data_IF_724309241361
#
_entry.id   IF_724309241361
#
_cell.length_a   1.000
_cell.length_b   1.000
_cell.length_c   1.000
_cell.angle_alpha   90.00
_cell.angle_beta   90.00
_cell.angle_gamma   90.00
#
_symmetry.space_group_name_H-M   'P 1'
#
loop_
_entity.id
_entity.type
_entity.pdbx_description
1 polymer ?
#
# COMPACT_ATOMS: atom_id res chain seq x y z
N UNK A 1 6.05 -19.23 -18.79
CA UNK A 1 6.80 -19.56 -19.74
C UNK A 1 8.61 -18.42 -19.62
N UNK A 2 9.78 -19.55 -20.10
CA UNK A 2 10.80 -18.28 -19.63
C UNK A 2 10.77 -17.47 -21.10
N UNK A 3 11.41 -16.62 -20.66
CA UNK A 3 11.42 -15.50 -22.09
C UNK A 3 12.51 -15.95 -22.87
N UNK A 4 12.17 -15.60 -24.12
CA UNK A 4 12.70 -15.83 -25.64
C UNK A 4 13.90 -15.98 -25.44
N UNK A 5 14.99 -14.74 -25.15
CA UNK A 5 16.20 -15.02 -24.91
C UNK A 5 16.67 -16.07 -23.93
N UNK A 6 16.27 -16.56 -22.87
CA UNK A 6 16.40 -17.58 -22.70
C UNK A 6 16.20 -18.77 -23.62
N UNK A 7 15.37 -19.21 -23.87
CA UNK A 7 15.30 -20.29 -24.91
C UNK A 7 15.99 -20.24 -25.80
N UNK A 8 16.40 -19.24 -26.44
CA UNK A 8 17.55 -19.33 -27.64
C UNK A 8 19.10 -19.64 -26.83
N UNK A 9 19.15 -19.56 -25.70
CA UNK A 9 20.55 -19.89 -24.65
C UNK A 9 20.34 -21.33 -24.71
N UNK A 10 19.02 -21.82 -23.99
CA UNK A 10 19.20 -23.32 -23.54
C UNK A 10 19.16 -24.50 -24.93
N UNK A 11 18.90 -23.27 -26.70
CA UNK A 11 18.74 -24.12 -27.45
C UNK A 11 19.84 -23.48 -28.74
N UNK A 12 21.02 -23.72 -28.54
CA UNK A 12 21.55 -22.96 -28.95
C UNK A 12 21.86 -23.45 -30.91
N UNK A 13 20.90 -24.59 -31.09
CA UNK A 13 21.14 -24.93 -32.47
C UNK A 13 20.23 -24.05 -33.24
N UNK A 14 19.04 -23.33 -32.73
CA UNK A 14 18.26 -22.39 -33.23
C UNK A 14 18.84 -21.09 -33.94
N UNK A 15 18.93 -21.13 -35.12
CA UNK A 15 18.89 -20.09 -35.36
C UNK A 15 18.15 -18.91 -35.96
N UNK A 16 17.23 -18.35 -35.31
CA UNK A 16 16.55 -17.13 -35.34
C UNK A 16 16.95 -15.77 -36.10
N UNK A 17 16.34 -15.15 -36.88
CA UNK A 17 16.55 -13.92 -37.76
C UNK A 17 16.72 -13.02 -36.68
N UNK A 18 17.69 -11.66 -36.46
CA UNK A 18 16.87 -10.76 -35.46
C UNK A 18 15.61 -9.98 -35.72
N UNK A 19 15.26 -9.88 -36.72
CA UNK A 19 14.36 -9.18 -37.56
C UNK A 19 12.98 -10.06 -36.96
N UNK A 20 13.21 -11.47 -36.84
CA UNK A 20 11.82 -12.11 -36.50
C UNK A 20 12.05 -12.04 -34.49
N UNK A 21 13.41 -11.80 -34.35
CA UNK A 21 12.74 -11.81 -32.81
C UNK A 21 11.86 -11.02 -32.51
N UNK A 22 12.52 -9.14 -33.14
CA UNK A 22 11.84 -8.18 -32.44
C UNK A 22 10.46 -7.63 -33.06
N UNK A 23 10.25 -9.11 -34.09
CA UNK A 23 8.80 -9.20 -34.17
C UNK A 23 7.93 -10.05 -33.67
N UNK A 24 8.79 -10.89 -32.60
CA UNK A 24 8.05 -11.92 -31.79
C UNK A 24 8.46 -11.00 -30.21
N UNK A 25 8.71 -10.99 -30.50
CA UNK A 25 9.20 -9.83 -28.53
C UNK A 25 8.45 -8.74 -28.75
N UNK A 26 7.35 -8.95 -27.37
CA UNK A 26 6.08 -7.84 -27.27
C UNK A 26 6.70 -6.64 -26.86
N UNK A 27 6.07 -5.28 -27.10
CA UNK A 27 6.62 -3.88 -26.44
C UNK A 27 6.71 -4.13 -25.28
N UNK A 28 7.56 -3.52 -24.64
CA UNK A 28 7.81 -3.44 -23.28
C UNK A 28 6.65 -2.40 -22.39
N UNK A 29 6.52 -2.80 -21.44
CA UNK A 29 4.95 -2.71 -20.60
C UNK A 29 5.38 -1.61 -19.61
N UNK A 30 4.82 -0.09 -19.80
CA UNK A 30 4.84 0.33 -18.69
C UNK A 30 4.24 0.03 -17.01
N UNK A 31 5.10 0.38 -15.98
CA UNK A 31 4.93 0.10 -14.68
C UNK A 31 3.84 1.16 -13.87
N UNK A 32 2.63 0.78 -13.15
CA UNK A 32 2.28 1.75 -12.34
C UNK A 32 3.00 1.67 -10.68
N UNK A 33 2.88 2.74 -9.82
CA UNK A 33 3.05 3.08 -8.71
C UNK A 33 2.11 3.87 -8.06
N UNK A 34 1.85 3.54 -6.58
CA UNK A 34 1.08 4.53 -6.17
C UNK A 34 2.47 5.56 -5.72
N UNK A 35 1.87 6.80 -5.76
CA UNK A 35 2.39 8.32 -5.25
C UNK A 35 2.61 8.07 -3.69
N UNK A 36 4.05 8.19 -3.34
CA UNK A 36 4.03 8.64 -1.47
C UNK A 36 4.59 10.07 -1.26
N UNK A 37 3.94 10.87 -2.25
CA UNK A 37 4.46 12.35 -1.41
C UNK A 37 2.67 12.87 -1.72
N UNK A 38 2.51 13.95 -0.89
CA UNK A 38 1.15 14.93 -0.83
C UNK A 38 2.03 15.74 -2.63
N UNK A 39 1.21 16.53 -3.41
CA UNK A 39 1.75 17.57 -4.16
C UNK A 39 1.42 18.64 -3.45
N UNK A 40 0.14 18.86 -2.18
CA UNK A 40 0.39 19.68 -1.14
C UNK A 40 1.86 20.01 -0.09
N UNK A 41 2.57 19.01 0.23
CA UNK A 41 3.42 19.29 1.17
C UNK A 41 4.80 18.84 0.07
N UNK A 42 4.47 18.70 -0.95
CA UNK A 42 5.67 18.49 -2.19
C UNK A 42 5.57 18.90 -3.54
N UNK A 43 5.37 20.34 -3.58
CA UNK A 43 4.89 21.31 -5.09
C UNK A 43 5.89 20.82 -5.97
N UNK A 44 5.73 19.80 -7.13
CA UNK A 44 6.72 19.61 -8.38
C UNK A 44 7.04 18.51 -7.97
N UNK A 45 7.13 17.92 -6.82
CA UNK A 45 7.54 16.74 -6.56
C UNK A 45 6.80 15.35 -6.81
N UNK A 46 7.30 14.39 -7.19
CA UNK A 46 6.77 12.86 -6.79
C UNK A 46 7.37 12.12 -6.39
N UNK A 47 6.87 11.59 -5.52
CA UNK A 47 8.02 10.41 -4.89
C UNK A 47 7.17 9.44 -4.56
N UNK A 48 8.05 7.96 -4.68
CA UNK A 48 7.58 6.67 -5.25
C UNK A 48 7.99 5.54 -4.39
N UNK A 49 7.52 4.21 -3.50
CA UNK A 49 7.56 3.60 -2.92
C UNK A 49 8.07 2.08 -3.95
N UNK A 50 9.47 2.02 -3.69
CA UNK A 50 9.36 0.52 -5.01
C UNK A 50 9.84 -0.54 -4.03
N UNK A 51 9.04 -1.67 -4.12
CA UNK A 51 9.93 -2.94 -3.83
C UNK A 51 10.80 -3.21 -4.99
N UNK A 52 12.13 -3.68 -4.77
CA UNK A 52 13.50 -4.41 -6.01
C UNK A 52 13.10 -5.63 -5.73
N UNK A 53 12.24 -6.06 -6.93
CA UNK A 53 11.72 -7.85 -7.18
C UNK A 53 13.10 -8.26 -7.77
N UNK A 54 13.48 -9.46 -6.96
CA UNK A 54 14.05 -10.68 -7.53
C UNK A 54 13.46 -11.62 -6.73
N UNK A 55 13.84 -12.90 -7.84
CA UNK A 55 13.06 -14.35 -7.91
C UNK A 55 14.07 -15.19 -8.15
N UNK A 56 14.01 -16.43 -7.73
CA UNK A 56 14.65 -17.61 -8.35
C UNK A 56 13.37 -18.28 -9.26
N UNK A 57 13.95 -18.48 -10.67
CA UNK A 57 13.30 -19.58 -11.47
C UNK A 57 13.23 -21.11 -11.24
N UNK A 58 12.71 -21.80 -11.52
CA UNK A 58 12.55 -23.30 -11.04
C UNK A 58 13.68 -23.96 -11.45
N UNK A 59 14.47 -23.48 -12.39
CA UNK A 59 15.59 -23.58 -13.24
C UNK A 59 17.27 -23.64 -12.48
N UNK A 60 16.69 -22.74 -11.32
CA UNK A 60 17.99 -21.93 -10.22
C UNK A 60 18.48 -21.02 -10.68
N UNK A 61 17.98 -20.38 -11.77
CA UNK A 61 18.68 -18.96 -12.07
C UNK A 61 17.70 -17.54 -11.36
N UNK A 62 18.52 -16.51 -11.04
CA UNK A 62 18.23 -15.43 -10.24
C UNK A 62 17.97 -14.51 -11.58
N UNK A 63 16.33 -14.17 -11.22
CA UNK A 63 15.89 -12.82 -12.39
C UNK A 63 15.54 -11.55 -11.53
N UNK A 64 15.35 -10.35 -12.11
CA UNK A 64 15.24 -8.97 -11.11
C UNK A 64 13.78 -8.55 -11.98
N UNK A 65 13.05 -7.82 -11.54
CA UNK A 65 12.04 -6.61 -12.54
C UNK A 65 12.69 -5.58 -13.12
N UNK A 66 12.52 -5.53 -13.63
CA UNK A 66 12.93 -4.59 -14.97
C UNK A 66 12.72 -3.50 -14.73
N UNK A 67 11.86 -2.98 -14.55
CA UNK A 67 11.43 -1.38 -14.02
C UNK A 67 12.10 -1.13 -12.66
N UNK A 68 11.65 -1.95 -11.32
CA UNK A 68 12.29 -1.86 -10.22
C UNK A 68 13.85 -1.83 -9.78
N UNK A 69 15.04 -3.06 -10.64
CA UNK A 69 16.45 -2.86 -10.60
C UNK A 69 16.26 -1.70 -11.25
N UNK A 70 15.83 -0.93 -12.54
CA UNK A 70 16.50 -0.01 -13.26
C UNK A 70 16.40 1.44 -12.26
N UNK A 71 15.06 1.75 -11.85
CA UNK A 71 15.16 2.86 -10.61
C UNK A 71 16.18 2.41 -9.27
N UNK A 72 16.16 1.79 -8.82
CA UNK A 72 17.47 0.91 -7.59
C UNK A 72 18.87 1.23 -8.68
N UNK A 73 19.10 1.63 -9.91
CA UNK A 73 20.16 1.32 -10.28
C UNK A 73 20.60 2.96 -10.53
N UNK A 74 19.49 3.93 -10.32
CA UNK A 74 19.48 5.60 -10.95
C UNK A 74 20.57 6.15 -9.98
N UNK A 75 21.33 7.01 -10.66
CA UNK A 75 22.46 7.64 -9.61
C UNK A 75 21.61 9.06 -9.32
N UNK A 76 21.10 9.21 -7.65
CA UNK A 76 20.68 10.59 -7.30
C UNK A 76 21.32 11.95 -7.84
N UNK A 77 22.25 12.09 -7.78
CA UNK A 77 22.90 13.15 -8.50
C UNK A 77 23.22 13.66 -9.94
N UNK A 78 22.25 12.43 -10.50
CA UNK A 78 22.45 12.80 -12.13
C UNK A 78 20.91 13.17 -12.62
N UNK A 79 20.93 13.87 -13.11
CA UNK A 79 19.13 14.62 -14.28
C UNK A 79 19.55 13.46 -15.13
N UNK A 80 18.33 12.17 -14.47
CA UNK A 80 17.77 11.52 -15.53
C UNK A 80 16.51 11.51 -16.16
N UNK A 81 15.89 11.65 -17.31
CA UNK A 81 14.80 12.38 -17.68
C UNK A 81 13.54 10.67 -17.92
N UNK A 82 12.83 10.60 -16.65
CA UNK A 82 11.72 9.52 -16.89
C UNK A 82 10.23 9.93 -17.21
N UNK A 83 10.06 9.12 -18.31
CA UNK A 83 9.40 9.04 -19.51
C UNK A 83 7.62 8.73 -18.09
N UNK A 84 7.19 9.37 -17.84
CA UNK A 84 5.91 8.95 -17.04
C UNK A 84 4.67 9.75 -17.19
N UNK A 85 3.36 9.06 -16.85
CA UNK A 85 2.06 9.62 -16.59
C UNK A 85 1.23 9.06 -15.64
N UNK A 86 0.51 10.30 -15.37
CA UNK A 86 -0.46 9.92 -14.23
C UNK A 86 -1.72 9.37 -14.72
N UNK A 87 -2.07 8.40 -13.74
CA UNK A 87 -3.37 7.84 -14.13
C UNK A 87 -4.10 8.30 -12.56
N UNK A 88 -5.00 8.37 -12.89
CA UNK A 88 -6.73 9.17 -11.75
C UNK A 88 -7.49 7.66 -11.56
N UNK A 89 -6.99 6.76 -11.59
CA UNK A 89 -7.79 5.49 -11.09
C UNK A 89 -7.65 5.03 -9.55
N UNK A 90 -6.78 5.86 -9.07
CA UNK A 90 -6.58 5.88 -7.77
C UNK A 90 -7.44 6.95 -7.14
N UNK A 91 -8.80 6.57 -5.95
CA UNK A 91 -9.65 7.60 -5.60
C UNK A 91 -8.54 8.85 -4.74
N UNK A 92 -9.04 9.74 -4.29
CA UNK A 92 -7.84 10.48 -3.89
C UNK A 92 -8.17 10.75 -2.13
N UNK A 93 -7.71 10.96 -1.76
CA UNK A 93 -8.31 11.34 -0.29
C UNK A 93 -9.19 12.42 0.42
N UNK A 94 -9.95 10.91 1.21
CA UNK A 94 -11.39 11.79 1.38
C UNK A 94 -11.17 13.21 2.47
N UNK A 95 -12.42 13.70 2.15
CA UNK A 95 -12.29 15.64 2.77
C UNK A 95 -11.84 15.15 4.25
N UNK A 96 -11.11 16.47 4.64
CA UNK A 96 -10.45 16.37 5.71
C UNK A 96 -11.22 15.89 7.08
N UNK A 97 -12.90 16.37 6.76
CA UNK A 97 -14.00 15.88 7.55
C UNK A 97 -13.98 14.49 8.24
N UNK A 98 -13.81 13.67 6.95
CA UNK A 98 -13.87 12.44 7.24
C UNK A 98 -12.91 12.03 7.81
N UNK A 99 -13.01 10.53 8.90
CA UNK A 99 -12.25 9.77 9.41
C UNK A 99 -11.81 8.93 8.66
N UNK A 100 -10.32 8.53 8.87
CA UNK A 100 -9.74 7.69 7.85
C UNK A 100 -9.43 6.30 8.56
N UNK A 101 -9.67 5.05 8.41
CA UNK A 101 -9.33 4.12 8.37
C UNK A 101 -7.68 3.51 6.87
N UNK A 102 -6.49 3.51 7.69
CA UNK A 102 -5.50 2.98 6.24
C UNK A 102 -5.10 1.99 6.78
N UNK A 103 -4.96 1.09 5.78
CA UNK A 103 -4.51 -0.83 6.38
C UNK A 103 -3.15 -1.27 4.57
N UNK A 104 -1.66 -0.62 5.44
CA UNK A 104 -1.23 -0.85 4.20
C UNK A 104 0.10 -1.43 4.56
N UNK A 105 -0.12 -2.48 4.91
CA UNK A 105 1.69 -3.48 5.17
C UNK A 105 2.21 -3.41 3.76
N UNK A 106 4.16 -3.46 4.33
CA UNK A 106 4.69 -3.24 3.51
C UNK A 106 5.12 -2.03 2.43
N UNK A 107 5.06 -2.03 1.10
CA UNK A 107 4.55 -0.99 0.43
C UNK A 107 3.21 -0.79 0.08
N UNK A 108 2.45 -1.05 0.21
CA UNK A 108 0.95 -0.84 1.00
C UNK A 108 1.51 1.04 1.57
N UNK A 109 1.72 0.81 2.28
CA UNK A 109 1.73 2.10 2.93
C UNK A 109 1.91 3.38 1.78
N UNK A 110 2.27 3.09 0.76
CA UNK A 110 3.05 3.96 0.05
C UNK A 110 2.23 5.25 -0.35
N UNK A 111 0.72 5.12 -0.61
CA UNK A 111 -0.23 6.58 -1.19
C UNK A 111 -0.85 6.52 0.46
N UNK A 112 -0.71 6.27 1.66
CA UNK A 112 -1.20 6.63 2.97
C UNK A 112 -0.08 7.64 3.70
N UNK A 113 1.29 7.21 3.18
CA UNK A 113 2.11 8.45 3.30
C UNK A 113 1.85 9.83 2.76
N UNK A 114 1.57 10.04 1.80
CA UNK A 114 0.76 10.96 1.24
C UNK A 114 -0.48 11.29 1.73
N UNK A 115 -1.27 10.23 2.09
CA UNK A 115 -2.76 10.85 2.72
C UNK A 115 -2.34 11.57 4.00
N UNK A 116 -1.24 10.78 4.88
CA UNK A 116 -0.78 11.55 6.46
C UNK A 116 -0.18 12.60 6.02
N UNK A 117 1.04 13.08 4.93
CA UNK A 117 1.30 14.59 4.15
C UNK A 117 0.02 15.49 4.21
N UNK A 118 -0.76 14.86 3.15
CA UNK A 118 -1.72 15.83 2.81
C UNK A 118 -2.68 16.24 4.21
N UNK A 119 -3.00 15.06 5.26
CA UNK A 119 -3.86 15.73 6.26
C UNK A 119 -2.99 16.52 7.40
N UNK A 120 -1.38 16.36 7.26
CA UNK A 120 -0.42 17.51 7.90
C UNK A 120 -0.74 18.96 7.55
N UNK A 121 -0.38 18.82 6.37
CA UNK A 121 -0.95 20.21 5.37
C UNK A 121 -2.23 20.46 6.13
N UNK A 122 -3.10 20.26 5.58
CA UNK A 122 -4.50 20.72 5.97
C UNK A 122 -4.84 20.72 7.53
N UNK A 123 -4.44 20.05 8.47
CA UNK A 123 -4.18 20.47 9.67
C UNK A 123 -3.67 21.95 10.63
N UNK A 124 -3.06 22.48 9.61
CA UNK A 124 -2.19 23.89 9.42
C UNK A 124 -3.41 25.13 9.89
N UNK A 125 -4.83 24.74 9.12
CA UNK A 125 -5.66 25.33 8.52
C UNK A 125 -6.90 25.15 9.17
N UNK A 126 -7.06 24.06 9.35
CA UNK A 126 -8.79 23.55 9.72
C UNK A 126 -8.39 22.02 10.75
N UNK A 127 -9.19 22.12 11.21
CA UNK A 127 -9.47 20.99 12.10
C UNK A 127 -9.64 19.65 11.04
N UNK A 128 -8.78 18.36 11.39
CA UNK A 128 -8.77 17.23 10.52
C UNK A 128 -9.63 16.11 11.53
N UNK A 129 -10.49 15.18 11.21
CA UNK A 129 -11.51 13.93 11.34
C UNK A 129 -9.74 13.35 11.77
N UNK A 130 -9.82 12.14 12.82
CA UNK A 130 -9.07 10.97 13.17
C UNK A 130 -8.39 10.44 12.17
N UNK A 131 -7.42 10.21 12.38
CA UNK A 131 -6.99 8.92 11.06
C UNK A 131 -5.73 7.89 12.02
N UNK A 132 -6.42 6.63 11.75
CA UNK A 132 -5.67 5.52 12.41
C UNK A 132 -5.25 4.56 11.37
N UNK A 133 -4.18 4.17 11.28
CA UNK A 133 -3.22 3.46 10.41
C UNK A 133 -2.60 2.02 10.84
N UNK A 134 -2.91 1.17 9.95
CA UNK A 134 -2.55 -0.39 10.36
C UNK A 134 -1.60 -0.69 9.27
N UNK A 135 -0.21 -0.98 9.76
CA UNK A 135 1.11 -0.73 8.86
C UNK A 135 1.72 -2.63 9.28
N UNK A 136 2.10 -3.00 8.57
CA UNK A 136 2.83 -4.34 8.85
C UNK A 136 4.17 -3.96 7.86
N UNK A 137 4.96 -5.38 8.74
CA UNK A 137 6.15 -5.50 7.75
C UNK A 137 6.97 -7.04 8.33
N UNK A 138 8.19 -7.25 7.93
CA UNK A 138 8.23 -8.54 8.86
C UNK A 138 9.56 -8.28 9.96
N UNK A 139 9.93 -7.64 10.07
CA UNK A 139 10.30 -6.86 10.79
C UNK A 139 11.16 -5.44 11.83
N UNK A 140 11.05 -4.81 12.85
CA UNK A 140 11.37 -3.35 13.27
C UNK A 140 12.37 -2.81 12.35
N UNK A 141 13.84 -4.05 12.76
CA UNK A 141 14.83 -3.31 11.99
C UNK A 141 15.88 -3.28 11.17
N UNK A 142 14.49 -4.10 10.37
CA UNK A 142 14.74 -4.12 8.61
C UNK A 142 14.00 -4.01 7.30
N UNK A 143 12.87 -3.77 8.01
CA UNK A 143 11.87 -3.14 6.98
C UNK A 143 10.31 -2.52 7.11
N UNK A 144 10.73 -1.83 7.74
CA UNK A 144 9.81 -0.46 8.83
C UNK A 144 9.85 0.42 7.73
N UNK A 145 9.65 1.00 6.76
CA UNK A 145 9.83 1.21 5.83
C UNK A 145 8.93 3.18 6.49
N UNK A 146 9.58 4.25 6.21
CA UNK A 146 9.23 5.14 6.78
C UNK A 146 8.86 5.39 8.45
N UNK A 147 9.67 4.64 8.92
CA UNK A 147 9.47 4.20 10.64
C UNK A 147 9.54 5.90 10.96
N UNK A 148 10.83 6.20 11.14
CA UNK A 148 10.58 8.13 11.60
C UNK A 148 9.39 9.07 11.47
N UNK A 149 9.20 8.76 10.42
CA UNK A 149 7.91 9.85 9.66
C UNK A 149 6.74 8.96 10.51
N UNK A 150 6.18 7.95 10.53
CA UNK A 150 5.42 7.53 11.38
C UNK A 150 5.09 7.62 12.49
N UNK A 151 6.22 7.81 12.97
CA UNK A 151 6.84 7.89 14.53
C UNK A 151 6.45 9.94 14.94
N UNK A 152 7.08 10.37 14.00
CA UNK A 152 6.96 11.81 14.28
C UNK A 152 5.04 12.50 13.71
N UNK A 153 4.40 11.56 13.38
CA UNK A 153 2.93 12.14 13.11
C UNK A 153 2.18 11.31 14.51
N UNK A 154 2.88 10.91 15.65
CA UNK A 154 1.90 10.03 16.94
C UNK A 154 1.91 10.65 17.75
N UNK A 155 2.92 11.87 17.61
CA UNK A 155 3.41 12.35 18.92
C UNK A 155 1.88 13.51 19.19
N UNK A 156 1.18 13.94 20.30
CA UNK A 156 0.42 14.88 20.87
C UNK A 156 -0.48 15.92 19.44
N UNK A 157 0.24 16.58 18.69
CA UNK A 157 -0.20 17.19 17.65
C UNK A 157 0.04 16.52 16.80
N UNK A 158 0.32 15.68 15.90
CA UNK A 158 0.61 15.01 14.80
C UNK A 158 -0.28 13.75 14.20
N UNK A 159 -0.69 13.46 13.22
CA UNK A 159 -1.92 12.87 12.15
C UNK A 159 -2.22 12.14 12.74
N UNK A 160 -1.74 11.27 13.23
CA UNK A 160 -1.63 9.65 13.82
C UNK A 160 -1.65 9.34 15.46
N UNK A 161 -1.91 10.57 15.93
CA UNK A 161 -1.88 10.83 17.43
C UNK A 161 -3.37 9.87 17.95
N UNK A 162 -3.00 9.35 18.76
CA UNK A 162 -3.88 8.57 19.77
C UNK A 162 -4.99 9.76 20.44
N UNK A 163 -4.30 10.67 20.95
CA UNK A 163 -5.25 12.14 21.76
C UNK A 163 -6.23 13.17 20.55
N UNK A 164 -6.12 12.57 19.28
CA UNK A 164 -7.08 12.80 18.14
C UNK A 164 -7.62 11.63 17.71
N UNK A 165 -8.18 10.38 18.86
CA UNK A 165 -8.90 9.72 18.67
C UNK A 165 -8.28 9.02 16.90
N UNK A 166 -7.07 9.08 16.55
CA UNK A 166 -6.20 8.40 15.97
C UNK A 166 -5.91 7.25 16.52
N UNK A 167 -4.33 6.55 15.23
CA UNK A 167 -3.19 6.16 16.13
C UNK A 167 -2.20 5.74 15.18
N UNK A 168 -0.98 5.38 15.41
CA UNK A 168 -0.28 3.81 14.64
C UNK A 168 -0.10 2.82 14.85
N UNK A 169 -0.48 1.96 14.17
CA UNK A 169 -0.25 0.33 14.76
C UNK A 169 -0.02 -0.96 13.62
N UNK A 170 1.24 -0.94 14.36
CA UNK A 170 2.36 -1.76 13.53
C UNK A 170 2.40 -3.61 14.01
N UNK A 171 2.49 -4.20 12.70
CA UNK A 171 2.61 -5.59 13.30
C UNK A 171 3.84 -6.27 12.58
N UNK A 172 4.29 -6.46 13.87
CA UNK A 172 6.00 -7.20 13.03
C UNK A 172 5.55 -8.92 12.88
N UNK A 173 5.63 -9.38 11.89
CA UNK A 173 5.54 -10.57 11.07
C UNK A 173 6.82 -11.68 11.73
N UNK A 174 7.34 -11.54 11.83
CA UNK A 174 8.72 -12.07 11.99
C UNK A 174 9.96 -11.82 13.43
N UNK A 175 9.41 -10.62 14.25
CA UNK A 175 9.54 -10.34 15.85
C UNK A 175 9.77 -11.47 16.74
N UNK A 176 8.99 -12.17 16.92
CA UNK A 176 8.27 -12.94 17.47
C UNK A 176 7.82 -14.56 17.25
N UNK A 177 7.93 -15.47 17.83
CA UNK A 177 7.03 -16.97 17.40
C UNK A 177 6.05 -17.11 16.42
N UNK A 178 5.39 -16.45 17.03
CA UNK A 178 4.09 -16.33 16.27
C UNK A 178 3.64 -15.24 15.51
N UNK A 179 2.77 -15.88 14.08
CA UNK A 179 3.33 -14.95 12.96
C UNK A 179 1.59 -13.57 13.54
N UNK A 180 2.27 -12.00 13.41
CA UNK A 180 1.21 -11.33 13.82
C UNK A 180 1.09 -10.13 12.55
N UNK A 181 -0.27 -10.54 12.12
CA UNK A 181 -0.52 -9.44 10.84
C UNK A 181 -1.40 -7.67 11.11
N UNK A 182 -1.60 -7.07 10.06
CA UNK A 182 -2.55 -5.91 10.00
C UNK A 182 -4.07 -6.01 11.25
N UNK A 183 -4.55 -7.35 10.32
CA UNK A 183 -5.74 -7.53 10.99
C UNK A 183 -5.77 -8.26 12.54
N UNK A 184 -4.13 -8.77 12.90
CA UNK A 184 -4.78 -9.34 14.51
C UNK A 184 -4.89 -7.63 15.20
N UNK A 185 -3.84 -6.72 14.99
CA UNK A 185 -3.48 -5.13 15.19
C UNK A 185 -5.14 -4.53 15.29
N UNK A 186 -6.03 -4.59 14.28
CA UNK A 186 -7.32 -4.39 13.74
C UNK A 186 -7.75 -4.76 14.73
N UNK A 187 -8.35 -6.21 15.48
CA UNK A 187 -8.95 -6.33 16.39
C UNK A 187 -8.32 -6.15 18.00
N UNK A 188 -6.97 -5.66 17.86
CA UNK A 188 -6.91 -5.15 19.37
C UNK A 188 -7.37 -4.16 19.61
N UNK A 189 -7.40 -2.92 18.25
CA UNK A 189 -7.98 -1.91 18.29
C UNK A 189 -9.68 -2.33 17.95
N UNK A 190 -10.18 -2.97 17.95
CA UNK A 190 -11.32 -3.01 17.54
C UNK A 190 -12.37 -2.56 17.89
N UNK A 191 -12.51 -1.99 19.37
CA UNK A 191 -13.55 -0.40 19.26
C UNK A 191 -13.38 0.54 18.68
N UNK A 192 -11.75 1.09 18.47
CA UNK A 192 -11.23 2.54 17.94
C UNK A 192 -11.74 2.50 16.54
N UNK A 193 -11.83 1.19 15.79
CA UNK A 193 -11.68 0.79 14.19
C UNK A 193 -13.44 1.27 14.31
N UNK A 194 -14.43 0.50 15.06
CA UNK A 194 -15.43 0.35 14.97
C UNK A 194 -16.72 2.31 15.35
N UNK A 195 -15.90 2.68 16.37
CA UNK A 195 -15.74 3.68 16.65
C UNK A 195 -15.78 5.13 15.46
N UNK A 196 -14.96 4.83 14.49
CA UNK A 196 -14.52 5.53 13.54
C UNK A 196 -15.43 5.26 12.09
N UNK A 197 -15.74 3.91 11.92
CA UNK A 197 -16.69 3.16 11.26
C UNK A 197 -18.07 3.84 11.18
N UNK A 198 -18.45 3.96 12.18
CA UNK A 198 -20.20 4.22 12.94
C UNK A 198 -20.37 5.86 12.80
N UNK A 199 -19.03 6.18 12.87
CA UNK A 199 -18.65 8.38 12.41
C UNK A 199 -18.53 7.97 11.08
N UNK A 200 -18.81 7.06 10.47
CA UNK A 200 -18.68 7.44 8.43
C UNK A 200 -17.17 7.40 7.97
N UNK A 201 -16.20 6.62 8.71
CA UNK A 201 -14.66 7.09 8.05
C UNK A 201 -14.81 5.89 7.04
N UNK A 202 -13.97 6.69 6.25
CA UNK A 202 -13.56 5.69 4.98
C UNK A 202 -12.16 5.10 5.21
N UNK A 203 -12.33 3.91 4.61
CA UNK A 203 -11.45 2.64 4.69
C UNK A 203 -10.27 2.69 3.33
N UNK A 204 -9.32 2.22 3.35
CA UNK A 204 -8.36 2.07 2.48
C UNK A 204 -7.37 1.31 2.58
N UNK A 205 -7.67 0.68 1.43
CA UNK A 205 -6.40 -0.80 1.70
C UNK A 205 -5.65 -1.05 0.52
N UNK A 206 -4.55 -1.22 0.86
CA UNK A 206 -3.24 -0.83 0.14
C UNK A 206 -2.11 -2.22 -0.21
N UNK A 207 -2.11 -2.67 -0.98
CA UNK A 207 -0.83 -3.65 -0.83
C UNK A 207 -1.31 -5.05 -1.52
N UNK A 208 -0.54 -6.07 -1.01
CA UNK A 208 -0.55 -7.40 -2.15
C UNK A 208 -2.23 -7.55 -2.68
N UNK A 209 -2.14 -7.72 -3.71
CA UNK A 209 -3.48 -9.02 -3.82
C UNK A 209 -3.84 -10.04 -3.65
N UNK A 210 -3.10 -10.56 -2.41
CA UNK A 210 -3.21 -12.14 -2.66
C UNK A 210 -3.64 -12.55 -1.59
N UNK A 211 -3.63 -12.99 0.05
CA UNK A 211 -4.64 -12.72 1.10
C UNK A 211 -5.36 -11.72 1.63
N UNK A 212 -4.28 -10.82 1.90
CA UNK A 212 -4.09 -9.60 3.19
C UNK A 212 -5.30 -8.65 2.97
N UNK A 213 -5.95 -8.59 1.39
CA UNK A 213 -7.51 -7.85 1.33
C UNK A 213 -8.96 -8.76 1.74
N UNK A 214 -8.51 -10.12 1.65
CA UNK A 214 -10.00 -10.73 2.20
C UNK A 214 -9.64 -10.82 3.68
N UNK A 215 -8.63 -11.16 4.14
CA UNK A 215 -8.22 -11.31 6.09
C UNK A 215 -8.72 -9.42 6.68
N UNK A 216 -8.18 -8.79 5.62
CA UNK A 216 -8.47 -7.42 6.62
C UNK A 216 -10.19 -7.36 6.48
N UNK A 217 -10.87 -7.76 5.24
CA UNK A 217 -12.19 -7.53 4.94
C UNK A 217 -13.20 -8.57 5.75
N UNK A 218 -12.48 -9.69 6.22
CA UNK A 218 -12.79 -11.02 6.94
C UNK A 218 -12.77 -10.36 8.43
N UNK A 219 -11.65 -9.23 8.82
CA UNK A 219 -11.90 -8.77 10.01
C UNK A 219 -12.91 -7.80 10.46
N UNK A 220 -12.58 -7.10 9.10
CA UNK A 220 -13.63 -5.45 9.18
C UNK A 220 -15.21 -6.11 9.83
N UNK A 221 -15.74 -7.55 9.06
CA UNK A 221 -17.17 -7.51 9.18
C UNK A 221 -17.14 -8.24 11.02
N UNK A 222 -16.15 -9.20 11.16
CA UNK A 222 -16.35 -9.53 12.25
C UNK A 222 -15.86 -8.32 13.73
N UNK A 223 -15.31 -7.00 13.67
CA UNK A 223 -15.43 -5.72 14.23
C UNK A 223 -16.68 -5.33 13.87
N UNK A 224 -17.73 -5.64 13.03
CA UNK A 224 -18.75 -4.67 13.02
C UNK A 224 -20.11 -5.50 13.43
N UNK A 225 -19.28 -6.95 13.22
CA UNK A 225 -20.79 -7.63 14.23
C UNK A 225 -20.59 -7.32 16.11
N UNK A 226 -18.98 -7.79 15.96
CA UNK A 226 -19.01 -7.69 17.86
C UNK A 226 -19.32 -6.19 18.26
N UNK A 227 -18.71 -5.17 18.15
CA UNK A 227 -18.82 -3.91 18.58
C UNK A 227 -20.17 -3.48 18.41
N UNK A 228 -20.56 -3.31 16.42
CA UNK A 228 -22.11 -2.70 16.58
C UNK A 228 -23.28 -3.78 17.35
N UNK A 229 -22.80 -4.62 18.05
CA UNK A 229 -23.91 -5.50 17.95
C UNK A 229 -25.00 -6.15 16.88
N UNK A 230 -24.12 -6.48 15.55
CA UNK A 230 -25.03 -6.71 14.75
C UNK A 230 -24.45 -8.23 13.79
N UNK A 231 -25.77 -9.21 13.82
CA UNK A 231 -25.61 -10.44 13.16
C UNK A 231 -24.40 -10.40 12.02
N UNK A 232 -23.58 -11.11 11.87
CA UNK A 232 -23.05 -11.41 10.62
C UNK A 232 -23.06 -10.64 9.70
N UNK A 233 -24.55 -11.16 8.95
CA UNK A 233 -24.92 -10.59 7.46
C UNK A 233 -25.36 -9.30 7.52
N UNK A 234 -25.31 -8.46 8.69
CA UNK A 234 -25.95 -7.22 8.56
C UNK A 234 -24.73 -6.06 8.88
N UNK A 235 -23.79 -6.88 9.04
CA UNK A 235 -22.06 -6.73 9.11
C UNK A 235 -21.91 -6.38 7.78
N UNK A 236 -21.38 -7.66 6.97
CA UNK A 236 -21.10 -7.52 5.40
C UNK A 236 -22.51 -6.99 4.79
N UNK A 237 -23.89 -6.39 4.80
CA UNK A 237 -24.11 -5.58 4.25
C UNK A 237 -23.91 -4.00 4.66
N UNK A 238 -23.19 -3.69 5.35
CA UNK A 238 -22.81 -2.72 5.71
C UNK A 238 -21.36 -2.19 5.39
N UNK A 239 -20.79 -3.13 5.00
CA UNK A 239 -19.12 -2.92 4.47
C UNK A 239 -19.54 -2.60 2.66
N UNK A 240 -20.53 -3.77 2.02
CA UNK A 240 -20.83 -3.25 1.21
C UNK A 240 -21.63 -1.81 0.54
N UNK A 241 -22.53 -1.56 1.71
CA UNK A 241 -23.16 -0.02 1.26
C UNK A 241 -21.46 0.61 1.49
N UNK A 242 -20.29 0.68 2.63
CA UNK A 242 -19.77 1.62 2.25
C UNK A 242 -18.53 1.51 1.03
N UNK A 243 -18.44 0.45 0.22
CA UNK A 243 -17.97 0.06 -0.75
C UNK A 243 -18.90 1.01 -1.92
N UNK A 244 -20.25 0.96 -1.79
CA UNK A 244 -21.35 1.42 -2.91
C UNK A 244 -20.87 3.30 -2.71
N UNK A 245 -20.84 3.30 -1.42
CA UNK A 245 -20.36 4.85 -0.97
C UNK A 245 -19.12 5.55 -1.19
N UNK A 246 -18.54 4.75 -1.62
CA UNK A 246 -16.92 4.73 -2.29
C UNK A 246 -16.04 5.09 -1.02
N UNK A 247 -16.60 4.66 -0.04
CA UNK A 247 -16.12 4.99 1.33
C UNK A 247 -15.01 3.84 1.62
N UNK A 248 -15.03 2.79 1.13
CA UNK A 248 -14.34 1.40 1.56
C UNK A 248 -13.56 0.88 -0.25
N UNK A 249 -12.21 1.38 -0.16
CA UNK A 249 -11.36 1.48 -1.30
C UNK A 249 -10.14 0.46 -1.13
N UNK A 250 -9.99 -0.83 -2.01
CA UNK A 250 -8.97 -1.39 -2.38
C UNK A 250 -7.88 -1.27 -3.58
N UNK A 251 -6.46 -0.91 -3.33
CA UNK A 251 -5.92 -0.49 -3.89
C UNK A 251 -4.87 -2.00 -3.84
N UNK A 252 -4.83 -2.51 -4.49
CA UNK A 252 -3.91 -4.23 -4.61
C UNK A 252 -3.52 -3.97 -5.75
N UNK A 253 -2.28 -5.20 -5.78
CA UNK A 253 -1.51 -5.40 -6.83
C UNK A 253 -1.07 -6.86 -6.26
N UNK A 254 -0.47 -7.64 -7.64
CA UNK A 254 0.44 -8.64 -7.74
C UNK A 254 1.62 -8.63 -8.24
#
# INVERSE_FOLDING_TARGET
MPPALQVLEDFPSVQLPFEWLVQLVPPLKTRAFSISSSPSAHPNQVHLTVSVVSWMTPFKRKRYGLCSTWLAGLDPHKRVPIPAWFRRDSPPPPPPSLPLILIGPGTGCAPFRAFVEERAVQSVSWPIAPVIFFFGCRNEDSDFLYRDFWLSHTDGKGVLSEEKGGGFFVAFSRDQPHEVYVQNKMQEQSERVWNLLSAGAAVYIAGSSTKMPADVHSCLEEIVSREGGLPRESAARWLRMLERDGRYVIETWS
#
